data_IF_149395315654
#
_entry.id   IF_149395315654
#
_cell.length_a   1.000
_cell.length_b   1.000
_cell.length_c   1.000
_cell.angle_alpha   90.00
_cell.angle_beta   90.00
_cell.angle_gamma   90.00
#
_symmetry.space_group_name_H-M   'P 1'
#
loop_
_entity.id
_entity.type
_entity.pdbx_description
1 polymer ?
#
# COMPACT_ATOMS: atom_id res chain seq x y z
N UNK A 1 0.22 73.47 -11.08
CA UNK A 1 -0.27 72.62 -9.60
C UNK A 1 -2.00 72.13 -9.94
N UNK A 2 -1.38 70.56 -10.40
CA UNK A 2 -2.91 69.88 -10.67
C UNK A 2 -2.62 68.78 -10.96
N UNK A 3 -2.90 67.38 -10.14
CA UNK A 3 -2.81 66.12 -10.78
C UNK A 3 -2.00 65.01 -9.86
N UNK A 4 -1.83 64.94 -8.69
CA UNK A 4 -1.92 64.07 -7.88
C UNK A 4 -2.69 62.84 -8.72
N UNK A 5 -2.35 61.01 -8.49
CA UNK A 5 -3.03 60.25 -8.14
C UNK A 5 -3.65 59.19 -9.34
N UNK A 6 -3.14 58.36 -9.84
CA UNK A 6 -3.32 57.34 -10.47
C UNK A 6 -1.61 56.31 -10.57
N UNK A 7 -1.55 55.73 -9.60
CA UNK A 7 -0.54 54.45 -9.82
C UNK A 7 -0.41 53.60 -8.73
N UNK A 8 -1.31 52.97 -7.51
CA UNK A 8 -1.41 52.25 -6.16
C UNK A 8 -2.63 51.25 -6.24
N UNK A 9 -2.54 50.30 -7.71
CA UNK A 9 -3.50 49.15 -8.06
C UNK A 9 -3.21 48.25 -8.49
N UNK A 10 -1.61 48.16 -8.57
CA UNK A 10 -1.40 47.17 -9.21
C UNK A 10 -0.08 46.43 -9.00
N UNK A 11 -0.40 45.60 -7.65
CA UNK A 11 0.86 44.62 -7.26
C UNK A 11 0.85 43.54 -5.99
N UNK A 12 -0.60 43.45 -5.82
CA UNK A 12 -1.02 42.23 -4.64
C UNK A 12 -2.55 41.58 -5.36
N UNK A 13 -2.05 40.83 -6.52
CA UNK A 13 -2.81 40.19 -7.19
C UNK A 13 -2.43 39.20 -7.85
N UNK A 14 -0.79 38.60 -7.42
CA UNK A 14 -0.37 37.72 -7.96
C UNK A 14 0.52 36.39 -7.14
N UNK A 15 0.20 36.31 -6.35
CA UNK A 15 -0.04 34.93 -5.16
C UNK A 15 -1.35 34.78 -4.82
N UNK A 16 -2.18 33.67 -5.78
CA UNK A 16 -2.56 32.73 -5.87
C UNK A 16 -1.82 31.42 -5.67
N UNK A 17 -1.08 30.95 -4.70
CA UNK A 17 -0.84 30.18 -4.00
C UNK A 17 -1.62 28.62 -4.22
N UNK A 18 -2.46 27.83 -4.91
CA UNK A 18 -2.78 26.96 -5.07
C UNK A 18 -2.41 25.82 -4.38
N UNK A 19 -3.33 26.38 -2.98
CA UNK A 19 -3.29 25.23 -1.69
C UNK A 19 -3.59 24.22 -2.26
N UNK A 20 -3.16 23.33 -3.01
CA UNK A 20 -4.13 21.86 -3.04
C UNK A 20 -4.75 21.31 -2.24
N UNK A 21 -6.03 21.54 -1.92
CA UNK A 21 -6.44 20.86 -0.56
C UNK A 21 -6.22 19.59 -0.39
N UNK A 22 -5.38 18.84 0.39
CA UNK A 22 -5.87 17.65 0.71
C UNK A 22 -6.93 17.06 0.81
N UNK A 23 -7.16 16.00 0.21
CA UNK A 23 -8.36 15.30 0.64
C UNK A 23 -8.67 14.92 1.49
N UNK A 24 -10.38 14.82 1.77
CA UNK A 24 -10.58 14.19 3.19
C UNK A 24 -11.29 13.21 3.08
N UNK A 25 -11.52 12.45 4.16
CA UNK A 25 -12.61 10.80 4.11
C UNK A 25 -13.81 11.22 4.03
N UNK A 26 -14.41 12.81 4.54
CA UNK A 26 -15.45 13.06 3.14
C UNK A 26 -15.78 12.55 2.17
N UNK A 27 -14.28 13.58 1.54
CA UNK A 27 -14.53 13.60 -0.36
C UNK A 27 -14.65 11.63 -0.95
N UNK A 28 -13.36 11.05 -0.19
CA UNK A 28 -13.30 9.71 -0.17
C UNK A 28 -15.00 8.78 -0.36
N UNK A 29 -15.59 8.86 0.81
CA UNK A 29 -17.35 8.63 0.89
C UNK A 29 -17.87 8.98 -0.50
N UNK A 30 -17.98 10.52 -0.27
CA UNK A 30 -18.99 11.00 -1.18
C UNK A 30 -18.49 9.89 -3.12
N UNK A 31 -17.18 9.52 -3.14
CA UNK A 31 -16.26 9.11 -4.33
C UNK A 31 -17.03 7.60 -4.90
N UNK A 32 -16.90 7.16 -3.06
CA UNK A 32 -17.21 5.72 -3.21
C UNK A 32 -19.07 5.82 -3.63
N UNK A 33 -19.49 6.97 -2.72
CA UNK A 33 -21.36 6.61 -3.21
C UNK A 33 -21.36 6.59 -4.87
N UNK A 34 -20.74 7.64 -5.26
CA UNK A 34 -20.72 7.94 -7.07
C UNK A 34 -20.14 6.55 -7.97
N UNK A 35 -19.65 5.22 -7.21
CA UNK A 35 -19.48 4.20 -7.93
C UNK A 35 -20.39 3.43 -8.89
N UNK A 36 -20.36 3.13 -9.89
CA UNK A 36 -21.20 2.04 -10.26
C UNK A 36 -21.49 0.56 -10.01
N UNK A 37 -21.29 0.44 -9.05
CA UNK A 37 -21.65 -1.15 -7.86
C UNK A 37 -22.46 -0.88 -6.83
N UNK A 38 -23.28 -2.19 -6.75
CA UNK A 38 -23.86 -2.55 -6.32
C UNK A 38 -24.01 -1.20 -4.49
N UNK A 39 -25.18 -1.18 -3.67
CA UNK A 39 -25.43 -0.81 -2.16
C UNK A 39 -24.30 -1.40 -1.30
N UNK A 40 -24.42 -3.11 -1.45
CA UNK A 40 -23.39 -3.77 -0.31
C UNK A 40 -22.15 -3.60 -0.80
N UNK A 41 -21.63 -3.59 -2.53
CA UNK A 41 -20.58 -3.35 -2.56
C UNK A 41 -19.72 -1.81 -1.78
N UNK A 42 -20.46 -0.97 -2.20
CA UNK A 42 -20.23 0.55 -1.52
C UNK A 42 -20.12 1.10 0.04
N UNK A 43 -20.82 -0.14 0.06
CA UNK A 43 -21.06 -0.07 1.89
C UNK A 43 -19.68 -0.45 2.28
N UNK A 44 -19.47 -1.53 2.00
CA UNK A 44 -17.87 -2.63 1.79
C UNK A 44 -17.05 -1.79 1.87
N UNK A 45 -16.28 -1.00 0.58
CA UNK A 45 -15.42 -0.26 0.22
C UNK A 45 -15.67 0.66 1.48
N UNK A 46 -16.68 1.49 1.51
CA UNK A 46 -16.87 2.28 2.51
C UNK A 46 -15.93 2.26 3.83
N UNK A 47 -17.00 1.07 4.58
CA UNK A 47 -16.08 0.78 5.97
C UNK A 47 -14.81 0.34 5.79
N UNK A 48 -14.30 -0.41 4.57
CA UNK A 48 -13.14 -1.09 4.74
C UNK A 48 -11.83 0.42 4.23
N UNK A 49 -12.28 0.52 3.90
CA UNK A 49 -11.55 1.96 3.00
C UNK A 49 -11.02 3.25 4.74
N UNK A 50 -12.52 3.29 5.37
CA UNK A 50 -12.61 4.45 6.26
C UNK A 50 -11.13 3.23 7.45
N UNK A 51 -11.72 2.22 7.50
CA UNK A 51 -10.55 1.38 8.52
C UNK A 51 -9.26 1.41 8.15
N UNK A 52 -8.92 1.64 7.03
CA UNK A 52 -7.92 1.61 6.42
C UNK A 52 -6.83 3.40 6.94
N UNK A 53 -7.72 3.82 6.53
CA UNK A 53 -7.27 5.19 6.95
C UNK A 53 -7.18 5.82 8.55
N UNK A 54 -8.45 5.16 9.28
CA UNK A 54 -7.92 5.22 11.04
C UNK A 54 -6.38 4.44 11.53
N UNK A 55 -6.52 3.05 10.84
CA UNK A 55 -5.72 2.22 11.00
C UNK A 55 -4.24 3.04 10.50
N UNK A 56 -4.26 4.47 9.63
CA UNK A 56 -2.92 4.75 8.91
C UNK A 56 -2.35 4.08 7.80
N UNK A 57 -2.91 3.14 7.34
CA UNK A 57 -2.62 2.11 5.96
C UNK A 57 -2.71 2.78 5.14
N UNK A 58 -3.86 3.45 4.95
CA UNK A 58 -4.14 4.51 3.71
C UNK A 58 -4.40 6.07 3.99
N UNK A 59 -3.59 6.82 2.83
CA UNK A 59 -3.80 7.79 3.04
C UNK A 59 -4.88 8.60 2.00
N UNK A 60 -5.97 9.65 2.78
CA UNK A 60 -7.33 10.41 1.79
C UNK A 60 -6.40 10.48 0.67
N UNK A 61 -5.59 10.79 0.26
CA UNK A 61 -5.48 10.92 -1.00
C UNK A 61 -5.05 9.68 -2.06
N UNK A 62 -3.95 8.80 -1.25
CA UNK A 62 -4.09 7.39 -2.12
C UNK A 62 -5.21 6.82 -2.30
N UNK A 63 -6.27 7.13 -1.38
CA UNK A 63 -7.76 6.53 -1.77
C UNK A 63 -8.24 7.01 -2.58
N UNK A 64 -8.22 8.63 -2.77
CA UNK A 64 -8.93 9.15 -3.78
C UNK A 64 -8.78 8.62 -4.86
N UNK A 65 -7.16 8.80 -5.30
CA UNK A 65 -6.19 8.49 -7.01
C UNK A 65 -6.82 7.02 -7.00
N UNK A 66 -6.85 6.34 -5.99
CA UNK A 66 -7.30 4.53 -6.78
C UNK A 66 -8.78 4.68 -6.59
N UNK A 67 -9.37 5.22 -6.59
CA UNK A 67 -10.87 5.39 -6.71
C UNK A 67 -11.31 6.11 -7.95
N UNK A 68 -10.62 7.29 -8.23
CA UNK A 68 -10.51 7.54 -9.35
C UNK A 68 -10.24 6.42 -10.62
N UNK A 69 -8.50 6.25 -10.68
CA UNK A 69 -7.75 5.71 -11.64
C UNK A 69 -9.29 4.30 -11.80
N UNK A 70 -9.35 3.23 -10.94
CA UNK A 70 -9.92 2.03 -10.73
C UNK A 70 -11.33 2.33 -10.95
N UNK A 71 -11.87 2.89 -10.21
CA UNK A 71 -13.54 2.67 -10.24
C UNK A 71 -14.37 3.90 -10.88
N UNK A 72 -13.60 5.08 -11.45
CA UNK A 72 -14.50 5.78 -12.48
C UNK A 72 -13.72 5.92 -13.51
N UNK A 73 -12.54 6.50 -13.86
CA UNK A 73 -12.03 6.75 -15.25
C UNK A 73 -11.34 5.52 -15.83
N UNK A 74 -11.07 4.31 -15.50
CA UNK A 74 -10.87 2.98 -16.03
C UNK A 74 -12.24 2.82 -16.98
N UNK A 75 -12.26 2.05 -18.21
CA UNK A 75 -13.06 1.89 -19.24
C UNK A 75 -13.18 -0.11 -18.89
N UNK A 76 -12.50 -0.60 -18.39
CA UNK A 76 -12.50 -2.02 -17.88
C UNK A 76 -14.59 -2.21 -17.52
N UNK A 77 -14.51 -3.62 -17.72
CA UNK A 77 -16.05 -3.84 -17.09
C UNK A 77 -16.43 -3.93 -15.73
N UNK A 78 -16.96 -3.30 -15.25
CA UNK A 78 -17.20 -2.91 -14.09
C UNK A 78 -16.98 -3.67 -12.77
N UNK A 79 -17.74 -5.08 -13.38
CA UNK A 79 -17.04 -6.31 -11.84
C UNK A 79 -15.73 -6.36 -11.87
N UNK A 80 -14.90 -5.68 -13.04
CA UNK A 80 -13.15 -6.24 -13.07
C UNK A 80 -12.71 -4.74 -12.14
N UNK A 81 -13.08 -3.70 -11.85
CA UNK A 81 -13.34 -2.57 -11.31
C UNK A 81 -13.06 -2.80 -10.26
N UNK A 82 -14.04 -3.13 -10.07
CA UNK A 82 -15.23 -3.56 -8.61
C UNK A 82 -14.05 -4.86 -7.52
N UNK A 83 -13.92 -6.02 -8.13
CA UNK A 83 -13.07 -7.02 -7.44
C UNK A 83 -12.11 -6.49 -7.43
N UNK A 84 -10.96 -5.49 -7.96
CA UNK A 84 -9.54 -5.13 -7.53
C UNK A 84 -10.17 -4.06 -6.51
N UNK A 85 -10.41 -2.72 -6.28
CA UNK A 85 -11.16 -2.60 -5.24
C UNK A 85 -11.63 -3.16 -3.90
N UNK A 86 -12.37 -4.03 -4.19
CA UNK A 86 -12.96 -5.16 -3.24
C UNK A 86 -11.57 -5.96 -2.39
N UNK A 87 -10.77 -6.51 -3.33
CA UNK A 87 -9.34 -7.21 -2.81
C UNK A 87 -8.94 -6.26 -1.85
N UNK A 88 -8.41 -5.28 -2.47
CA UNK A 88 -8.04 -4.04 -1.68
C UNK A 88 -9.13 -3.65 -0.07
N UNK A 89 -10.47 -3.65 -0.54
CA UNK A 89 -11.02 -3.81 0.93
C UNK A 89 -10.67 -4.89 1.79
N UNK A 90 -10.85 -5.81 1.17
CA UNK A 90 -10.27 -7.25 2.31
C UNK A 90 -8.76 -7.34 3.34
N UNK A 91 -8.00 -6.50 2.53
CA UNK A 91 -6.77 -6.31 2.41
C UNK A 91 -6.13 -5.25 3.80
N UNK A 92 -7.49 -4.30 3.82
CA UNK A 92 -7.49 -3.20 4.71
C UNK A 92 -8.08 -3.97 6.31
N UNK A 93 -9.61 -4.69 5.93
CA UNK A 93 -9.96 -5.09 6.68
C UNK A 93 -8.62 -6.17 7.67
N UNK A 94 -8.75 -6.82 6.76
CA UNK A 94 -7.19 -8.24 7.58
C UNK A 94 -6.27 -7.04 7.86
N UNK A 95 -5.86 -6.28 8.01
CA UNK A 95 -4.91 -4.96 8.78
C UNK A 95 -3.68 -5.51 7.92
N UNK A 96 -3.84 -6.02 7.02
CA UNK A 96 -2.44 -5.83 6.07
C UNK A 96 -2.03 -4.48 5.63
N UNK A 97 -0.79 -4.08 5.43
CA UNK A 97 -0.14 -2.81 4.41
C UNK A 97 -0.45 -2.99 3.26
N UNK A 98 -1.12 -1.81 2.53
CA UNK A 98 -1.93 -2.20 1.40
C UNK A 98 -1.48 -0.91 0.44
N UNK A 99 0.24 -0.46 0.78
CA UNK A 99 0.68 0.23 -0.24
C UNK A 99 1.49 -0.84 -1.58
N UNK A 100 1.74 -1.31 -1.34
CA UNK A 100 1.66 -2.39 -2.66
C UNK A 100 0.67 -2.92 -3.70
N UNK A 101 0.06 -2.84 -2.94
CA UNK A 101 -1.43 -3.23 -3.94
C UNK A 101 -1.92 -1.97 -4.62
N UNK A 102 -1.99 -1.20 -3.61
CA UNK A 102 -2.69 0.08 -4.12
C UNK A 102 -1.59 0.49 -5.14
N UNK A 103 -0.46 0.90 -5.37
CA UNK A 103 0.84 0.90 -6.24
C UNK A 103 0.58 0.17 -7.51
N UNK A 104 0.39 -0.87 -7.51
CA UNK A 104 0.14 -2.26 -8.79
C UNK A 104 -0.85 -1.99 -9.31
N UNK A 105 -2.26 -1.59 -8.64
CA UNK A 105 -3.35 -1.33 -9.08
C UNK A 105 -3.10 -0.07 -9.91
N UNK A 106 -2.61 0.89 -9.70
CA UNK A 106 -2.29 2.08 -10.31
C UNK A 106 -1.20 2.41 -11.40
N UNK A 107 -0.18 1.76 -11.41
CA UNK A 107 0.65 1.21 -12.12
C UNK A 107 0.54 0.61 -13.07
N UNK A 108 -0.61 -0.95 -12.96
CA UNK A 108 -0.92 -1.67 -14.13
C UNK A 108 -2.14 -0.48 -14.72
N UNK A 109 -3.12 -0.02 -13.97
CA UNK A 109 -3.65 1.26 -14.83
C UNK A 109 -3.07 2.31 -15.60
N UNK A 110 -2.07 2.98 -15.65
CA UNK A 110 -1.25 3.58 -15.92
C UNK A 110 -1.16 2.99 -17.25
N UNK A 111 -0.42 1.53 -16.89
CA UNK A 111 0.39 1.08 -18.26
C UNK A 111 -0.89 0.15 -19.02
N UNK A 112 -1.89 0.70 -19.20
CA UNK A 112 -2.91 0.02 -19.88
C UNK A 112 -2.77 -1.73 -19.74
N UNK A 113 -2.51 -2.04 -18.54
CA UNK A 113 -2.63 -3.52 -18.14
C UNK A 113 -4.14 -4.35 -18.06
N UNK A 114 -4.54 -5.40 -18.38
CA UNK A 114 -5.52 -5.63 -18.46
C UNK A 114 -6.38 -5.58 -16.69
N UNK A 115 -6.94 -5.24 -16.32
CA UNK A 115 -7.80 -5.66 -14.77
C UNK A 115 -7.85 -6.63 -14.30
N UNK A 116 -7.96 -8.00 -15.11
CA UNK A 116 -7.94 -9.10 -15.17
C UNK A 116 -6.72 -9.52 -13.97
N UNK A 117 -5.76 -9.22 -15.10
CA UNK A 117 -4.14 -9.10 -14.86
C UNK A 117 -3.70 -8.45 -13.53
N UNK A 118 -4.30 -7.71 -13.38
CA UNK A 118 -4.08 -6.59 -12.09
C UNK A 118 -4.56 -7.51 -11.02
N UNK A 119 -5.61 -7.77 -11.02
CA UNK A 119 -6.63 -8.27 -10.03
C UNK A 119 -6.00 -9.45 -9.54
N UNK A 120 -5.09 -10.50 -10.73
CA UNK A 120 -4.33 -11.47 -10.20
C UNK A 120 -3.36 -11.16 -9.84
N UNK A 121 -2.31 -9.98 -10.28
CA UNK A 121 -1.20 -9.71 -9.35
C UNK A 121 -1.60 -9.17 -8.21
N UNK A 122 -2.22 -8.50 -7.48
CA UNK A 122 -2.93 -7.64 -6.46
C UNK A 122 -3.29 -9.32 -5.55
N UNK A 123 -4.15 -10.19 -6.37
CA UNK A 123 -4.54 -11.18 -5.26
C UNK A 123 -3.46 -11.81 -4.90
N UNK A 124 -2.20 -12.30 -5.79
CA UNK A 124 -1.38 -12.76 -5.48
C UNK A 124 -0.08 -12.27 -4.42
N UNK A 125 -0.02 -11.03 -4.88
CA UNK A 125 0.35 -10.08 -3.46
C UNK A 125 -0.06 -9.88 -2.35
N UNK A 126 -1.25 -9.84 -2.32
CA UNK A 126 -1.71 -10.10 -0.97
C UNK A 126 -1.90 -11.31 -0.36
N UNK A 127 -1.61 -12.03 -0.62
CA UNK A 127 -1.71 -13.81 -0.17
C UNK A 127 -0.72 -13.58 0.01
N UNK A 128 0.31 -12.85 -0.43
CA UNK A 128 2.09 -13.25 -0.09
C UNK A 128 1.92 -11.76 1.35
N UNK A 129 1.72 -11.12 1.60
CA UNK A 129 1.64 -10.27 1.99
C UNK A 129 0.92 -11.27 3.79
N UNK A 130 -0.22 -11.75 3.62
CA UNK A 130 -1.22 -12.24 4.46
C UNK A 130 -0.20 -13.09 5.01
N UNK A 131 0.74 -14.21 4.03
CA UNK A 131 1.95 -14.77 4.98
C UNK A 131 3.13 -14.96 5.89
N UNK A 132 3.63 -13.44 5.34
CA UNK A 132 4.50 -12.16 6.33
C UNK A 132 3.95 -11.89 7.29
N UNK A 133 2.95 -11.19 7.13
CA UNK A 133 2.12 -10.81 8.19
C UNK A 133 1.87 -12.04 9.30
N UNK A 134 1.58 -13.08 9.00
CA UNK A 134 1.25 -14.10 9.78
C UNK A 134 2.85 -14.93 10.30
N UNK A 135 3.40 -14.81 9.96
CA UNK A 135 4.79 -15.29 10.09
C UNK A 135 5.62 -13.89 11.12
N UNK A 136 5.27 -12.57 10.80
CA UNK A 136 5.39 -11.67 11.91
C UNK A 136 4.91 -11.50 12.89
N UNK A 137 3.93 -11.93 13.07
CA UNK A 137 2.55 -12.28 14.22
C UNK A 137 3.17 -13.77 15.19
N UNK A 138 3.07 -14.88 14.55
CA UNK A 138 4.11 -16.04 15.17
C UNK A 138 5.71 -15.84 15.59
N UNK A 139 6.38 -14.54 14.93
CA UNK A 139 7.42 -14.70 15.28
C UNK A 139 7.36 -13.29 16.40
N UNK A 140 6.21 -12.67 16.94
CA UNK A 140 6.29 -11.75 17.81
C UNK A 140 6.48 -10.38 17.63
N UNK A 141 6.77 -10.12 16.33
CA UNK A 141 7.53 -9.19 15.86
C UNK A 141 6.29 -8.29 15.59
N UNK A 142 5.76 -7.28 16.66
CA UNK A 142 5.14 -6.40 16.73
C UNK A 142 5.01 -4.86 17.09
N UNK A 143 4.43 -4.32 16.70
CA UNK A 143 4.51 -2.45 17.40
C UNK A 143 4.11 -2.76 18.59
N UNK A 144 4.72 -2.02 19.75
CA UNK A 144 4.99 -2.21 21.02
C UNK A 144 5.37 -0.45 21.19
N UNK A 145 4.02 -0.27 22.56
CA UNK A 145 4.37 1.28 23.23
C UNK A 145 5.00 1.35 24.27
N UNK A 146 5.44 0.08 24.84
CA UNK A 146 5.72 -0.12 26.33
C UNK A 146 7.08 0.53 26.66
N UNK A 147 7.96 0.50 25.59
CA UNK A 147 9.16 0.94 25.96
C UNK A 147 9.84 2.09 25.22
N UNK A 148 9.91 3.65 25.70
CA UNK A 148 10.16 4.31 24.06
C UNK A 148 11.41 4.48 23.24
N UNK A 149 12.65 3.23 24.71
CA UNK A 149 14.02 3.10 23.35
C UNK A 149 13.85 2.11 22.50
N UNK A 150 12.67 1.38 22.64
CA UNK A 150 12.89 -0.46 21.97
C UNK A 150 11.33 -0.52 21.20
N UNK A 151 10.81 1.07 21.43
CA UNK A 151 9.16 0.75 20.31
C UNK A 151 9.40 0.78 18.98
N UNK A 152 8.36 -0.07 18.14
CA UNK A 152 8.20 0.03 16.98
C UNK A 152 7.16 0.63 16.89
N UNK A 153 7.05 1.46 15.81
CA UNK A 153 5.60 2.29 15.46
C UNK A 153 4.76 1.32 14.53
N UNK A 154 3.44 0.68 14.50
CA UNK A 154 2.66 0.26 13.70
C UNK A 154 3.18 0.33 11.80
N UNK A 155 3.58 1.35 11.55
CA UNK A 155 4.15 2.63 10.50
C UNK A 155 4.92 1.37 9.95
N UNK A 156 6.09 1.25 11.18
CA UNK A 156 7.22 0.55 10.70
C UNK A 156 7.50 -1.08 10.40
N UNK A 157 6.46 -1.61 11.60
CA UNK A 157 6.19 -2.60 10.97
C UNK A 157 5.48 -3.04 10.03
N UNK A 158 4.44 -2.08 9.37
CA UNK A 158 3.69 -2.46 8.40
C UNK A 158 4.92 -2.28 6.64
N UNK A 159 6.01 -1.64 7.27
CA UNK A 159 6.90 -1.03 5.84
C UNK A 159 7.68 -2.68 6.13
N UNK A 160 8.22 -2.83 7.20
CA UNK A 160 9.07 -4.33 7.26
C UNK A 160 8.28 -5.21 6.52
N UNK A 161 6.77 -5.48 6.56
CA UNK A 161 5.98 -6.99 6.25
C UNK A 161 6.05 -6.32 4.62
N UNK A 162 5.57 -5.08 4.10
CA UNK A 162 5.76 -4.95 2.64
C UNK A 162 7.46 -5.12 1.66
N UNK A 163 8.18 -4.68 2.68
CA UNK A 163 9.48 -5.10 2.30
C UNK A 163 9.83 -6.53 1.82
N UNK A 164 9.53 -7.25 2.98
CA UNK A 164 9.84 -8.88 3.26
C UNK A 164 9.09 -9.18 2.03
N UNK A 165 7.83 -8.83 1.81
CA UNK A 165 6.64 -9.34 0.86
C UNK A 165 7.53 -9.07 -0.64
N UNK A 166 8.29 -7.74 -0.62
CA UNK A 166 8.70 -7.55 -1.91
C UNK A 166 9.68 -8.20 -2.20
N UNK A 167 10.59 -8.00 -1.32
CA UNK A 167 11.72 -9.02 -1.73
C UNK A 167 11.88 -10.48 -2.30
N UNK A 168 10.75 -10.98 -1.09
CA UNK A 168 10.34 -12.42 -1.78
C UNK A 168 9.88 -12.43 -3.03
N UNK A 169 8.51 -11.70 -3.51
CA UNK A 169 8.10 -11.88 -5.00
C UNK A 169 9.31 -11.54 -5.74
N UNK A 170 9.83 -10.29 -5.72
CA UNK A 170 11.54 -10.07 -6.99
C UNK A 170 12.15 -11.18 -6.87
N UNK A 171 12.83 -11.57 -5.74
CA UNK A 171 13.69 -12.83 -5.59
C UNK A 171 12.77 -14.11 -6.81
N UNK A 172 11.70 -14.74 -6.44
CA UNK A 172 10.83 -15.36 -6.96
C UNK A 172 10.79 -14.66 -8.63
N UNK A 173 10.38 -13.70 -9.27
CA UNK A 173 9.95 -13.02 -10.04
C UNK A 173 11.09 -12.90 -11.05
N UNK A 174 12.31 -12.77 -10.45
CA UNK A 174 13.48 -12.80 -11.17
C UNK A 174 14.21 -14.16 -11.68
N UNK A 175 13.29 -15.36 -11.58
CA UNK A 175 13.77 -16.50 -11.36
C UNK A 175 14.86 -17.51 -10.83
N UNK A 176 15.25 -16.64 -9.50
CA UNK A 176 15.48 -17.21 -8.57
C UNK A 176 15.15 -18.61 -7.95
N UNK A 177 16.09 -19.58 -7.61
CA UNK A 177 15.84 -20.82 -7.49
C UNK A 177 14.92 -20.52 -5.65
N UNK A 178 13.53 -21.11 -5.35
CA UNK A 178 13.15 -20.36 -3.88
C UNK A 178 13.05 -21.59 -2.97
N UNK A 179 14.03 -22.62 -3.48
CA UNK A 179 14.38 -23.93 -2.52
C UNK A 179 15.80 -23.59 -1.84
N UNK A 180 16.63 -22.01 -2.39
CA UNK A 180 17.62 -21.91 -1.78
C UNK A 180 17.11 -21.00 -0.54
N UNK A 181 16.66 -21.29 0.81
CA UNK A 181 16.84 -20.87 1.82
C UNK A 181 17.56 -20.12 2.18
N UNK A 182 18.64 -19.93 2.30
CA UNK A 182 19.88 -19.18 2.55
C UNK A 182 20.00 -17.90 1.52
N UNK A 183 19.39 -18.08 0.23
CA UNK A 183 19.58 -17.15 -0.76
C UNK A 183 18.59 -16.06 -1.01
N UNK A 184 17.45 -16.72 -0.55
CA UNK A 184 16.18 -15.76 -0.09
C UNK A 184 16.44 -14.81 1.22
N UNK A 185 16.57 -15.90 2.09
CA UNK A 185 17.14 -14.83 3.05
C UNK A 185 18.00 -13.83 3.11
N UNK A 186 19.17 -13.82 2.26
CA UNK A 186 19.95 -13.01 2.07
C UNK A 186 19.18 -11.54 0.99
N UNK A 187 18.37 -11.77 0.23
CA UNK A 187 17.63 -11.08 -0.45
C UNK A 187 16.45 -10.06 0.22
N UNK A 188 16.11 -10.81 0.90
CA UNK A 188 15.22 -10.19 2.59
C UNK A 188 15.82 -9.32 3.17
N UNK A 189 17.29 -9.81 3.82
CA UNK A 189 18.21 -8.74 4.72
C UNK A 189 18.30 -7.60 4.05
N UNK A 190 19.65 -8.04 2.76
CA UNK A 190 19.42 -6.45 1.92
C UNK A 190 18.13 -5.56 1.51
N UNK A 191 17.45 -6.18 1.13
CA UNK A 191 16.30 -4.99 1.19
C UNK A 191 15.90 -4.34 2.21
N UNK A 192 15.49 -5.03 3.33
CA UNK A 192 15.81 -4.50 4.48
C UNK A 192 16.36 -3.59 5.33
N UNK A 193 18.06 -3.33 4.69
CA UNK A 193 18.90 -2.80 4.89
C UNK A 193 19.35 -1.72 3.86
N UNK A 194 18.27 -1.81 2.94
CA UNK A 194 18.43 -0.80 2.46
C UNK A 194 17.95 0.19 2.62
N UNK A 195 16.17 0.09 3.00
CA UNK A 195 15.29 0.91 3.60
C UNK A 195 15.35 1.89 4.61
N UNK A 196 15.41 2.99 4.36
CA UNK A 196 15.52 4.42 5.50
C UNK A 196 14.70 4.19 6.02
N UNK A 197 13.36 3.90 5.58
CA UNK A 197 12.07 3.84 6.96
C UNK A 197 12.65 3.04 7.84
N UNK A 198 13.29 2.00 7.74
CA UNK A 198 13.89 1.04 9.24
C UNK A 198 14.36 1.34 10.06
N UNK A 199 14.72 1.08 11.44
CA UNK A 199 15.72 1.13 12.24
C UNK A 199 16.72 0.22 12.37
N UNK A 200 17.89 0.25 12.57
CA UNK A 200 18.87 -0.76 12.41
C UNK A 200 18.43 -1.90 13.78
N UNK A 201 17.52 -1.49 14.69
CA UNK A 201 17.34 -2.48 15.72
C UNK A 201 16.00 -2.94 14.89
N UNK A 202 15.51 -2.55 14.59
CA UNK A 202 14.21 -3.53 13.87
C UNK A 202 14.53 -4.22 12.58
N UNK A 203 15.18 -3.97 12.17
CA UNK A 203 16.23 -4.57 10.89
C UNK A 203 16.71 -5.73 11.68
N UNK A 204 17.53 -6.06 12.54
CA UNK A 204 18.63 -6.60 13.20
C UNK A 204 17.45 -7.93 14.21
N UNK A 205 16.61 -7.12 14.50
CA UNK A 205 14.85 -8.07 15.43
C UNK A 205 14.75 -9.28 14.39
N UNK A 206 14.66 -8.04 13.15
CA UNK A 206 13.50 -9.52 11.79
C UNK A 206 14.89 -10.21 11.49
N UNK A 207 15.88 -10.14 11.09
CA UNK A 207 17.15 -10.71 10.49
C UNK A 207 16.91 -12.04 11.66
N UNK A 208 17.14 -11.65 12.95
CA UNK A 208 17.70 -13.09 14.42
C UNK A 208 15.94 -13.92 14.00
N UNK A 209 14.94 -13.41 14.16
CA UNK A 209 13.80 -14.32 14.47
C UNK A 209 13.07 -14.35 13.17
N UNK A 210 13.63 -14.46 12.02
CA UNK A 210 13.08 -14.92 10.88
C UNK A 210 14.12 -15.90 10.31
N UNK A 211 13.59 -17.07 10.26
CA UNK A 211 14.33 -18.20 10.05
C UNK A 211 14.47 -18.43 8.39
N UNK A 212 15.52 -18.77 7.52
CA UNK A 212 15.80 -19.21 6.53
C UNK A 212 14.35 -19.93 5.69
N UNK A 213 14.50 -20.97 6.66
CA UNK A 213 13.31 -22.07 6.49
C UNK A 213 11.99 -21.05 6.37
N UNK A 214 11.23 -20.55 7.34
CA UNK A 214 10.20 -19.93 7.33
C UNK A 214 9.48 -19.25 5.54
N UNK A 215 11.02 -18.85 5.35
CA UNK A 215 11.24 -17.32 4.18
C UNK A 215 11.08 -17.94 3.05
N UNK A 216 11.80 -19.59 3.13
CA UNK A 216 11.70 -20.19 1.55
C UNK A 216 10.55 -20.99 1.60
N UNK A 217 9.72 -21.03 2.90
CA UNK A 217 8.33 -21.64 2.35
C UNK A 217 7.61 -20.88 1.96
N UNK A 218 7.50 -19.33 2.12
CA UNK A 218 6.63 -18.64 1.53
C UNK A 218 7.29 -18.28 0.55
N UNK A 219 8.58 -17.88 -0.22
CA UNK A 219 8.83 -18.15 -1.33
C UNK A 219 8.77 -19.52 -2.57
N UNK A 220 8.72 -20.78 -2.16
CA UNK A 220 8.04 -21.76 -2.49
C UNK A 220 6.82 -21.66 -2.81
N UNK A 221 6.17 -21.07 -2.17
CA UNK A 221 4.22 -21.37 -2.31
C UNK A 221 4.00 -19.82 -3.44
N UNK A 222 5.18 -18.52 -3.12
CA UNK A 222 5.33 -17.90 -4.37
C UNK A 222 5.36 -18.82 -5.75
N UNK A 223 6.13 -19.31 -5.78
CA UNK A 223 6.75 -19.96 -6.82
C UNK A 223 5.60 -20.73 -7.41
N UNK A 224 4.95 -21.86 -6.72
CA UNK A 224 3.85 -22.16 -7.06
C UNK A 224 2.55 -21.69 -7.28
N UNK A 225 2.15 -20.77 -7.44
CA UNK A 225 1.31 -19.58 -7.78
C UNK A 225 1.77 -19.21 -9.44
N UNK A 226 3.15 -19.29 -9.64
CA UNK A 226 3.09 -19.04 -11.05
C UNK A 226 2.69 -19.76 -11.91
#
# INVERSE_FOLDING_TARGET
MKRLTVGVVIALALLLSFTALAATEQDMLSLIAQLPFSTADKNFLADSFQKGLKDGRLTPDQAMDLLQKVGLQNSAPIEQRKDVLVTIGQALVAGLPVEMLVSKAEEGVAKGVPMSEILKDIQERKTTLTQVKALFDKRQIRSSTADRASSYTQASIDAAITDVASALEDYVRSGNDPNDASAVKDAVSKTLKRDGRLTAKLVNLIDEHLSEIDLGTIAQAIAKRR
#
